data_IF_372238813346
#
_entry.id   IF_372238813346
#
_cell.length_a   1.000
_cell.length_b   1.000
_cell.length_c   1.000
_cell.angle_alpha   90.00
_cell.angle_beta   90.00
_cell.angle_gamma   90.00
#
_symmetry.space_group_name_H-M   'P 1'
#
loop_
_entity.id
_entity.type
_entity.pdbx_description
1 polymer ?
#
# COMPACT_ATOMS: atom_id res chain seq x y z
N UNK A 1 35.62 15.52 -41.68
CA UNK A 1 34.11 14.59 -42.13
C UNK A 1 33.55 13.84 -40.81
N UNK A 2 32.12 15.15 -40.36
CA UNK A 2 31.41 14.90 -39.07
C UNK A 2 30.49 13.53 -39.02
N UNK A 3 30.58 12.14 -38.60
CA UNK A 3 29.62 11.41 -38.41
C UNK A 3 29.47 11.35 -37.03
N UNK A 4 27.97 11.94 -36.95
CA UNK A 4 26.93 12.23 -35.26
C UNK A 4 26.20 11.24 -35.38
N UNK A 5 26.49 10.69 -33.81
CA UNK A 5 25.48 9.39 -34.02
C UNK A 5 24.19 9.75 -32.46
N UNK A 6 23.31 10.16 -33.99
CA UNK A 6 21.84 10.28 -32.72
C UNK A 6 21.45 9.44 -32.00
N UNK A 7 22.10 9.40 -31.03
CA UNK A 7 21.62 8.39 -29.78
C UNK A 7 19.92 9.06 -29.63
N UNK A 8 18.67 7.96 -29.99
CA UNK A 8 17.80 7.81 -30.19
C UNK A 8 17.55 7.31 -28.39
N UNK A 9 16.80 8.27 -27.05
CA UNK A 9 16.70 7.25 -25.86
C UNK A 9 14.85 7.54 -26.23
N UNK A 10 14.47 6.07 -26.57
CA UNK A 10 13.42 5.71 -26.23
C UNK A 10 12.56 5.98 -25.12
N UNK A 11 11.52 7.32 -24.98
CA UNK A 11 10.75 7.30 -23.80
C UNK A 11 10.03 6.18 -23.33
N UNK A 12 10.08 5.91 -22.28
CA UNK A 12 9.09 5.01 -21.66
C UNK A 12 9.25 5.13 -19.90
N UNK A 13 8.29 6.33 -19.88
CA UNK A 13 8.40 6.51 -18.62
C UNK A 13 6.86 6.55 -17.47
N UNK A 14 5.98 5.38 -18.52
CA UNK A 14 4.53 5.72 -18.06
C UNK A 14 3.97 5.44 -16.48
N UNK A 15 4.76 4.40 -16.08
CA UNK A 15 4.62 3.50 -14.88
C UNK A 15 5.17 4.49 -13.78
N UNK A 16 6.10 5.06 -13.81
CA UNK A 16 7.16 4.68 -12.85
C UNK A 16 6.48 6.07 -11.73
N UNK A 17 5.47 6.99 -11.74
CA UNK A 17 5.46 8.15 -10.92
C UNK A 17 4.36 7.77 -9.76
N UNK A 18 3.28 6.92 -9.87
CA UNK A 18 2.52 6.41 -9.36
C UNK A 18 3.30 5.28 -8.02
N UNK A 19 4.15 4.53 -8.72
CA UNK A 19 5.36 3.07 -7.98
C UNK A 19 6.12 3.99 -6.99
N UNK A 20 6.67 5.06 -7.40
CA UNK A 20 7.10 6.09 -6.68
C UNK A 20 6.75 6.60 -5.36
N UNK A 21 4.90 7.03 -5.77
CA UNK A 21 4.53 7.62 -4.63
C UNK A 21 4.29 6.69 -3.44
N UNK A 22 3.88 5.31 -3.80
CA UNK A 22 3.74 4.39 -3.01
C UNK A 22 5.13 4.07 -2.14
N UNK A 23 5.86 3.53 -2.99
CA UNK A 23 7.71 3.27 -2.44
C UNK A 23 7.58 4.55 -1.40
N UNK A 24 7.65 5.93 -1.89
CA UNK A 24 7.92 6.94 -0.61
C UNK A 24 7.01 6.71 0.89
N UNK A 25 6.10 6.40 0.42
CA UNK A 25 4.71 6.37 1.58
C UNK A 25 5.20 5.58 2.53
N UNK A 26 5.74 4.16 1.76
CA UNK A 26 6.11 3.03 2.53
C UNK A 26 7.46 3.22 3.40
N UNK A 27 8.27 3.72 3.14
CA UNK A 27 9.95 4.38 3.30
C UNK A 27 9.26 5.46 4.36
N UNK A 28 8.55 6.40 4.07
CA UNK A 28 8.44 7.69 5.04
C UNK A 28 7.54 6.99 6.36
N UNK A 29 7.10 5.88 6.38
CA UNK A 29 6.29 5.15 7.16
C UNK A 29 7.78 3.98 8.22
N UNK A 30 8.08 3.90 7.61
CA UNK A 30 9.28 2.91 8.09
C UNK A 30 10.64 3.46 8.99
N UNK A 31 10.76 4.71 7.82
CA UNK A 31 11.47 5.64 9.36
C UNK A 31 10.66 6.37 10.26
N UNK A 32 9.23 6.41 10.40
CA UNK A 32 8.61 6.67 11.69
C UNK A 32 8.58 5.50 12.54
N UNK A 33 8.81 3.74 11.87
CA UNK A 33 8.56 2.55 12.63
C UNK A 33 7.47 2.52 12.85
N UNK A 34 6.46 3.15 11.83
CA UNK A 34 4.87 2.75 11.81
C UNK A 34 4.60 1.55 10.69
N UNK A 35 4.51 0.30 11.44
CA UNK A 35 4.44 -0.43 10.69
C UNK A 35 2.90 -1.29 10.44
N UNK A 36 2.23 -0.06 11.21
CA UNK A 36 0.15 -0.54 10.44
C UNK A 36 0.02 -0.77 9.38
N UNK A 37 -1.04 -1.57 9.45
CA UNK A 37 -1.61 -1.59 8.21
C UNK A 37 -3.02 -1.08 8.12
N UNK A 38 -3.49 -0.59 6.64
CA UNK A 38 -4.15 0.13 6.48
C UNK A 38 -5.72 -1.29 6.73
N UNK A 39 -6.36 -0.81 7.03
CA UNK A 39 -7.84 -1.33 7.41
C UNK A 39 -8.84 -0.50 6.56
N UNK A 40 -9.95 -1.00 6.12
CA UNK A 40 -11.30 -0.42 5.43
C UNK A 40 -12.31 -0.33 7.02
N UNK A 41 -12.26 0.77 7.10
CA UNK A 41 -13.54 1.22 8.64
C UNK A 41 -14.59 0.07 8.46
N UNK A 42 -15.38 -0.12 9.39
CA UNK A 42 -16.12 -1.16 9.35
C UNK A 42 -16.72 -2.45 9.86
N UNK A 43 -17.16 -3.28 9.78
CA UNK A 43 -17.08 -4.75 10.38
C UNK A 43 -16.07 -5.50 10.17
N UNK A 44 -14.91 -5.90 10.90
CA UNK A 44 -14.06 -7.17 10.93
C UNK A 44 -13.00 -6.37 10.54
N UNK A 45 -12.76 -5.06 10.27
CA UNK A 45 -11.60 -4.01 9.76
C UNK A 45 -10.34 -5.26 8.70
N UNK A 46 -11.40 -4.75 7.59
CA UNK A 46 -10.65 -6.11 6.48
C UNK A 46 -9.43 -5.27 6.18
N UNK A 47 -8.07 -5.80 6.09
CA UNK A 47 -6.88 -5.19 5.20
C UNK A 47 -6.91 -5.83 3.82
N UNK A 48 -7.19 -4.73 3.10
CA UNK A 48 -6.93 -5.27 1.66
C UNK A 48 -5.55 -5.74 1.45
N UNK A 49 -5.32 -6.62 0.06
CA UNK A 49 -4.32 -7.19 -0.59
C UNK A 49 -3.98 -8.79 0.32
N UNK A 50 -4.17 -8.62 1.72
CA UNK A 50 -3.67 -9.81 2.43
C UNK A 50 -5.01 -10.94 2.44
N UNK A 51 -4.41 -12.04 2.66
CA UNK A 51 -5.04 -13.29 2.31
C UNK A 51 -6.68 -13.51 3.32
N UNK A 52 -7.06 -13.94 3.82
CA UNK A 52 -8.23 -13.74 4.46
C UNK A 52 -8.25 -14.30 5.84
N UNK A 53 -7.42 -15.50 5.77
CA UNK A 53 -6.74 -16.33 6.96
C UNK A 53 -5.47 -15.41 7.72
N UNK A 54 -4.70 -15.03 6.79
CA UNK A 54 -3.61 -14.04 7.36
C UNK A 54 -4.37 -12.82 8.05
N UNK A 55 -4.94 -12.26 7.55
CA UNK A 55 -5.68 -10.85 8.27
C UNK A 55 -5.49 -10.91 9.93
N UNK A 56 -5.92 -11.81 10.19
CA UNK A 56 -5.46 -11.87 12.12
C UNK A 56 -4.58 -11.62 12.70
N UNK A 57 -3.90 -12.54 11.88
CA UNK A 57 -2.09 -12.36 12.43
C UNK A 57 -1.06 -11.10 12.00
N UNK A 58 -1.82 -11.04 10.70
CA UNK A 58 -1.16 -9.49 10.36
C UNK A 58 -1.57 -8.39 11.33
N UNK A 59 -2.75 -7.93 11.68
CA UNK A 59 -3.42 -7.22 12.86
C UNK A 59 -2.70 -7.26 13.65
N UNK A 60 -2.58 -8.48 14.08
CA UNK A 60 -1.59 -8.61 15.75
C UNK A 60 -0.06 -8.36 15.90
N UNK A 61 0.18 -8.35 14.57
CA UNK A 61 1.96 -8.39 13.93
C UNK A 61 2.08 -6.89 13.99
N UNK A 62 1.42 -6.27 12.78
CA UNK A 62 1.43 -4.98 12.31
C UNK A 62 0.61 -4.05 13.41
N UNK A 63 -0.23 -4.40 13.59
CA UNK A 63 -1.35 -3.18 14.19
C UNK A 63 -1.99 -2.56 12.66
N UNK A 64 -3.11 -1.94 13.23
CA UNK A 64 -3.82 -1.27 12.08
C UNK A 64 -3.93 0.30 12.44
N UNK A 65 -4.20 0.57 10.94
CA UNK A 65 -4.96 2.30 11.00
C UNK A 65 -5.48 2.59 9.68
N UNK A 66 -6.60 3.46 9.73
CA UNK A 66 -7.37 3.90 9.11
C UNK A 66 -7.13 4.30 8.13
N UNK A 67 -7.25 4.76 6.68
CA UNK A 67 -7.45 5.58 5.61
C UNK A 67 -8.41 6.32 5.47
N UNK A 68 -8.22 7.73 5.64
CA UNK A 68 -9.88 8.62 5.09
C UNK A 68 -10.14 8.41 3.59
N UNK A 69 -11.37 7.91 3.99
CA UNK A 69 -12.43 8.27 2.32
C UNK A 69 -12.71 6.45 2.71
N UNK A 70 -11.95 5.36 3.18
CA UNK A 70 -11.79 3.81 3.21
C UNK A 70 -12.64 3.40 4.46
N UNK A 71 -14.14 3.55 3.71
CA UNK A 71 -14.80 2.68 4.91
C UNK A 71 -15.71 2.14 4.44
N UNK A 72 -16.87 1.82 5.08
CA UNK A 72 -17.67 0.62 4.62
C UNK A 72 -18.88 0.79 4.01
N UNK A 73 -19.30 2.30 4.34
CA UNK A 73 -20.42 3.56 3.43
C UNK A 73 -19.30 3.66 1.95
N UNK A 74 -19.88 3.31 1.33
CA UNK A 74 -19.90 4.09 -0.54
C UNK A 74 -20.88 4.66 -0.98
N UNK A 75 -20.57 5.84 -0.67
CA UNK A 75 -22.08 7.10 -0.74
C UNK A 75 -21.87 6.80 -2.80
N UNK A 76 -22.95 6.62 -3.56
CA UNK A 76 -23.34 7.21 -4.61
C UNK A 76 -22.71 7.80 -5.67
N UNK A 77 -21.80 7.67 -6.78
CA UNK A 77 -20.56 8.34 -7.55
C UNK A 77 -19.26 8.21 -6.69
N UNK A 78 -19.04 7.61 -5.43
CA UNK A 78 -17.97 7.71 -5.28
C UNK A 78 -17.18 5.87 -4.90
N UNK A 79 -17.89 5.38 -6.06
CA UNK A 79 -17.33 4.32 -6.36
C UNK A 79 -16.11 4.18 -6.89
N UNK A 80 -15.64 4.98 -7.74
CA UNK A 80 -14.44 5.03 -8.23
C UNK A 80 -12.90 5.34 -7.42
N UNK A 81 -13.66 6.14 -6.32
CA UNK A 81 -12.17 6.45 -5.52
C UNK A 81 -12.02 5.72 -4.46
N UNK A 82 -13.46 5.01 -4.29
CA UNK A 82 -13.55 3.96 -2.97
C UNK A 82 -12.25 2.58 -3.68
N UNK A 83 -12.36 2.58 -5.15
CA UNK A 83 -11.61 1.18 -5.45
C UNK A 83 -10.33 1.65 -5.59
N UNK A 84 -10.25 3.13 -5.66
CA UNK A 84 -8.69 3.71 -5.80
C UNK A 84 -8.16 3.67 -4.27
N UNK A 85 -8.92 3.79 -3.00
CA UNK A 85 -8.56 3.84 -2.22
C UNK A 85 -8.26 2.20 -1.65
N UNK A 86 -8.96 1.30 -1.93
CA UNK A 86 -8.48 0.15 -1.87
C UNK A 86 -7.84 -0.51 -2.07
N UNK A 87 -7.65 0.21 -3.22
CA UNK A 87 -5.97 -0.45 -4.55
C UNK A 87 -4.86 -0.44 -3.84
N UNK A 88 -4.77 0.78 -3.16
CA UNK A 88 -3.99 1.76 -2.80
C UNK A 88 -3.46 0.93 -1.49
N UNK A 89 -4.62 0.77 -0.37
CA UNK A 89 -4.14 -0.11 0.83
C UNK A 89 -4.12 -1.28 0.67
N UNK A 90 -4.53 -1.77 -0.55
CA UNK A 90 -4.00 -3.31 -0.70
C UNK A 90 -2.48 -3.49 -1.28
N UNK A 91 -1.99 -2.60 -1.66
CA UNK A 91 -0.58 -2.53 -2.61
C UNK A 91 0.93 -1.97 -1.17
N UNK A 92 -0.04 -1.34 -0.37
CA UNK A 92 0.48 -0.77 0.77
C UNK A 92 1.05 -1.83 1.72
N UNK A 93 -0.38 -2.51 1.90
CA UNK A 93 -0.29 -3.84 3.24
C UNK A 93 0.60 -4.92 2.63
N UNK A 94 0.48 -5.25 1.00
CA UNK A 94 1.47 -6.29 0.59
C UNK A 94 2.85 -5.94 0.75
N UNK A 95 3.42 -4.64 0.84
CA UNK A 95 4.43 -3.94 0.80
C UNK A 95 4.87 -4.21 2.38
N UNK A 96 4.18 -3.43 2.89
CA UNK A 96 4.02 -3.47 4.89
C UNK A 96 4.13 -4.71 5.22
N UNK A 97 3.65 -5.81 5.30
CA UNK A 97 3.88 -7.02 5.86
C UNK A 97 5.03 -7.64 5.90
N UNK A 98 5.58 -7.08 4.74
CA UNK A 98 7.23 -8.03 5.07
C UNK A 98 8.19 -7.18 5.69
N UNK A 99 7.89 -5.71 6.49
CA UNK A 99 8.47 -5.15 7.65
C UNK A 99 7.84 -5.43 9.01
N UNK A 100 6.79 -5.47 9.03
CA UNK A 100 6.50 -6.32 10.42
C UNK A 100 7.03 -7.25 11.24
N UNK A 101 7.86 -6.93 12.21
CA UNK A 101 8.52 -7.63 12.78
C UNK A 101 7.71 -9.41 13.15
N UNK A 102 8.22 -10.35 13.37
CA UNK A 102 7.70 -11.01 13.95
C UNK A 102 7.17 -11.40 15.68
N UNK A 103 5.91 -10.83 15.71
CA UNK A 103 5.69 -10.80 17.22
C UNK A 103 6.52 -11.66 18.24
N UNK A 104 7.50 -10.59 18.62
CA UNK A 104 8.16 -11.27 19.76
C UNK A 104 7.86 -12.11 20.33
N UNK A 105 7.24 -13.30 20.43
CA UNK A 105 6.88 -14.38 21.79
C UNK A 105 7.95 -14.52 22.49
N UNK A 106 7.90 -13.48 23.28
CA UNK A 106 8.82 -14.45 24.37
C UNK A 106 8.83 -16.04 24.73
N UNK A 107 9.23 -16.62 24.63
CA UNK A 107 9.74 -18.01 24.62
C UNK A 107 9.72 -18.77 26.29
#
# INVERSE_FOLDING_TARGET
>A
MRAGWLVLVSLLGGCQADADTLEQAVSASLAKQDYRLIVRAGRGEVVPGIAPEQQASAKARCGVRYLDGLGDVIKPGQEEAQAKLAAYAADYNRRMLAHCPAASGKQ
#
